data_IF_612275628308
#
_entry.id   IF_612275628308
#
_cell.length_a   1.000
_cell.length_b   1.000
_cell.length_c   1.000
_cell.angle_alpha   90.00
_cell.angle_beta   90.00
_cell.angle_gamma   90.00
#
_symmetry.space_group_name_H-M   'P 1'
#
loop_
_entity.id
_entity.type
_entity.pdbx_description
1 polymer ?
#
# COMPACT_ATOMS: atom_id res chain seq x y z
N UNK A 1 39.43 -4.60 2.25
CA UNK A 1 39.83 -3.25 1.57
C UNK A 1 38.58 -2.40 1.32
N UNK A 2 38.75 -1.34 2.45
CA UNK A 2 37.68 -0.66 2.63
C UNK A 2 37.23 0.21 1.85
N UNK A 3 35.81 -0.07 0.86
CA UNK A 3 34.98 1.42 -0.30
C UNK A 3 34.30 2.06 0.97
N UNK A 4 35.03 2.60 1.62
CA UNK A 4 34.33 4.08 2.34
C UNK A 4 34.86 5.48 2.10
N UNK A 5 35.75 5.52 1.15
CA UNK A 5 35.79 7.09 -0.07
C UNK A 5 35.66 6.93 -0.96
N UNK A 6 34.24 6.64 -1.05
CA UNK A 6 33.17 6.66 -2.15
C UNK A 6 31.86 7.38 -1.95
N UNK A 7 31.44 8.54 -2.38
CA UNK A 7 30.69 9.16 -1.45
C UNK A 7 30.64 9.91 -0.38
N UNK A 8 31.94 9.78 -0.15
CA UNK A 8 31.98 10.71 1.28
C UNK A 8 32.04 12.53 1.14
N UNK A 9 31.84 13.26 -0.31
CA UNK A 9 31.58 14.72 -0.47
C UNK A 9 33.14 14.86 -0.04
N UNK A 10 34.46 14.28 -0.18
CA UNK A 10 35.74 14.26 -0.46
C UNK A 10 36.45 13.76 -1.33
N UNK A 11 37.38 14.83 -2.53
CA UNK A 11 37.77 14.49 -3.89
C UNK A 11 39.05 13.77 -3.31
N UNK A 12 39.04 12.17 -2.98
CA UNK A 12 39.95 11.23 -3.06
C UNK A 12 40.47 10.73 -4.08
N UNK A 13 40.43 10.88 -5.32
CA UNK A 13 40.85 10.04 -6.70
C UNK A 13 41.14 11.51 -7.39
N UNK A 14 42.10 11.32 -8.36
CA UNK A 14 42.98 12.76 -8.86
C UNK A 14 42.35 13.06 -10.55
N UNK A 15 41.23 12.62 -10.73
CA UNK A 15 39.91 12.69 -11.67
C UNK A 15 38.37 12.81 -10.87
N UNK A 16 38.80 12.69 -10.04
CA UNK A 16 36.87 13.22 -9.00
C UNK A 16 36.55 12.13 -9.26
N UNK A 17 36.43 11.08 -9.64
CA UNK A 17 35.25 9.96 -10.67
C UNK A 17 34.53 9.37 -9.14
N UNK A 18 35.00 9.17 -8.11
CA UNK A 18 34.11 8.74 -6.58
C UNK A 18 33.08 9.24 -6.34
N UNK A 19 33.34 10.36 -6.55
CA UNK A 19 32.17 11.35 -6.35
C UNK A 19 31.02 12.08 -7.61
N UNK A 20 31.62 11.51 -8.48
CA UNK A 20 30.56 11.89 -9.57
C UNK A 20 28.87 11.34 -9.55
N UNK A 21 27.77 12.05 -9.59
CA UNK A 21 26.65 11.39 -9.27
C UNK A 21 26.12 9.79 -9.97
N UNK A 22 26.93 9.67 -11.37
CA UNK A 22 27.15 8.60 -11.74
C UNK A 22 27.58 7.27 -10.90
N UNK A 23 29.09 7.36 -10.05
CA UNK A 23 29.68 6.78 -9.39
C UNK A 23 28.72 6.28 -8.64
N UNK A 24 28.40 7.71 -7.65
CA UNK A 24 27.19 7.41 -6.32
C UNK A 24 25.73 6.78 -6.94
N UNK A 25 24.93 6.79 -7.51
CA UNK A 25 23.97 6.22 -7.98
C UNK A 25 23.75 4.85 -7.51
N UNK A 26 25.27 4.53 -7.83
CA UNK A 26 25.60 2.64 -7.51
C UNK A 26 25.95 2.24 -6.19
N UNK A 27 25.99 3.30 -5.36
CA UNK A 27 26.09 3.06 -3.76
C UNK A 27 25.52 3.62 -2.84
N UNK A 28 24.39 4.20 -2.86
CA UNK A 28 23.68 4.56 -2.33
C UNK A 28 22.64 3.31 -1.80
N UNK A 29 22.85 2.62 -0.76
CA UNK A 29 22.64 0.92 0.17
C UNK A 29 21.15 1.72 0.48
N UNK A 30 20.46 0.75 -0.87
CA UNK A 30 18.71 0.46 -0.37
C UNK A 30 18.79 -1.10 -1.16
N UNK A 31 18.52 -1.68 0.19
CA UNK A 31 18.50 -2.93 0.14
C UNK A 31 16.65 -3.19 -0.71
N UNK A 32 17.08 -2.83 -2.11
CA UNK A 32 15.73 -3.26 -3.11
C UNK A 32 16.06 -3.92 -4.26
N UNK A 33 16.63 -5.04 -4.40
CA UNK A 33 16.87 -5.72 -5.48
C UNK A 33 15.73 -5.78 -6.15
N UNK A 34 15.51 -5.68 -7.87
CA UNK A 34 14.86 -5.85 -8.45
C UNK A 34 14.92 -6.79 -8.83
N UNK A 35 13.55 -7.64 -8.75
CA UNK A 35 12.73 -8.66 -9.97
C UNK A 35 11.81 -8.26 -10.99
N UNK A 36 12.39 -7.68 -12.06
CA UNK A 36 11.38 -7.09 -13.57
C UNK A 36 10.92 -6.07 -13.28
N UNK A 37 10.47 -5.36 -14.43
CA UNK A 37 10.52 -4.23 -14.87
C UNK A 37 8.68 -3.36 -13.88
N UNK A 38 8.80 -2.81 -12.58
CA UNK A 38 7.18 -2.66 -12.21
C UNK A 38 7.35 -1.18 -12.70
N UNK A 39 6.19 -1.36 -12.89
CA UNK A 39 5.29 -0.55 -12.61
C UNK A 39 4.59 0.15 -11.38
N UNK A 40 4.78 0.86 -11.17
CA UNK A 40 4.45 0.70 -9.30
C UNK A 40 3.06 1.07 -9.10
N UNK A 41 2.60 -0.15 -9.56
CA UNK A 41 1.77 -0.50 -8.57
C UNK A 41 2.58 -1.28 -7.11
N UNK A 42 2.75 -0.10 -6.20
CA UNK A 42 3.25 -0.37 -5.04
C UNK A 42 1.62 -0.75 -4.59
N UNK A 43 1.99 -2.17 -4.05
CA UNK A 43 0.99 -2.96 -3.52
C UNK A 43 0.19 -1.73 -2.32
N UNK A 44 -0.71 -1.15 -3.21
CA UNK A 44 -1.69 -0.32 -2.18
C UNK A 44 -2.41 -1.18 -1.02
N UNK A 45 -2.02 -0.90 -0.13
CA UNK A 45 -2.85 -1.33 1.19
C UNK A 45 -4.34 -1.15 1.18
N UNK A 46 -5.38 -2.12 1.06
CA UNK A 46 -6.22 -1.74 0.87
C UNK A 46 -7.06 -1.08 2.50
N UNK A 47 -6.96 0.04 2.22
CA UNK A 47 -7.06 0.58 3.44
C UNK A 47 -8.70 0.57 3.59
N UNK A 48 -9.71 -0.06 4.90
CA UNK A 48 -10.72 -0.35 5.26
C UNK A 48 -11.39 1.21 5.24
N UNK A 49 -12.65 1.33 4.41
CA UNK A 49 -13.71 2.53 4.68
C UNK A 49 -13.72 2.50 5.68
N UNK A 50 -14.40 3.95 5.98
CA UNK A 50 -15.26 4.57 7.04
C UNK A 50 -16.91 3.27 7.19
N UNK A 51 -17.16 3.13 8.43
CA UNK A 51 -18.52 2.42 8.50
C UNK A 51 -19.05 3.54 7.91
N UNK A 52 -20.38 2.87 7.36
CA UNK A 52 -21.66 3.88 6.93
C UNK A 52 -22.54 3.99 7.52
N UNK A 53 -23.45 5.27 7.63
CA UNK A 53 -23.91 5.77 8.23
C UNK A 53 -25.27 5.08 8.54
N UNK A 54 -25.37 4.71 9.53
CA UNK A 54 -26.33 3.90 10.26
C UNK A 54 -26.00 2.26 9.86
N UNK A 55 -24.94 2.08 9.78
CA UNK A 55 -24.74 0.31 9.46
C UNK A 55 -23.15 0.40 9.77
N UNK A 56 -22.79 -0.99 9.70
CA UNK A 56 -21.69 -1.51 9.87
C UNK A 56 -21.62 -2.49 8.93
N UNK A 57 -19.90 -3.31 8.68
CA UNK A 57 -19.75 -4.30 7.93
C UNK A 57 -18.79 -5.09 8.79
N UNK A 58 -18.54 -6.35 8.68
CA UNK A 58 -17.30 -6.93 9.03
C UNK A 58 -16.63 -7.75 7.70
N UNK A 59 -15.08 -7.95 8.51
CA UNK A 59 -14.07 -8.25 7.38
C UNK A 59 -13.82 -9.98 7.54
N UNK A 60 -13.45 -10.63 6.95
CA UNK A 60 -12.57 -11.99 7.28
C UNK A 60 -11.75 -11.59 7.92
N UNK A 61 -10.75 -10.31 8.58
CA UNK A 61 -9.78 -10.50 9.22
C UNK A 61 -10.41 -9.67 10.76
N UNK A 62 -9.92 -10.91 11.58
CA UNK A 62 -10.52 -10.77 13.04
C UNK A 62 -9.60 -9.43 13.35
N UNK A 63 -10.54 -7.87 14.33
CA UNK A 63 -9.94 -6.94 14.57
C UNK A 63 -9.41 -6.16 13.53
N UNK A 64 -10.10 -6.16 12.41
CA UNK A 64 -10.03 -5.22 11.53
C UNK A 64 -10.79 -3.82 11.71
N UNK A 65 -10.26 -2.71 11.66
CA UNK A 65 -10.32 -1.11 11.90
C UNK A 65 -10.48 -1.00 11.12
N UNK A 66 -11.83 0.05 10.30
CA UNK A 66 -11.69 1.32 9.52
C UNK A 66 -10.19 2.11 9.59
N UNK A 67 -9.70 2.27 8.96
CA UNK A 67 -8.85 2.75 8.15
C UNK A 67 -7.22 2.11 8.23
N UNK A 68 -7.11 1.18 8.81
CA UNK A 68 -6.27 0.31 8.40
C UNK A 68 -6.02 -0.52 6.99
N UNK A 69 -5.16 -0.59 6.64
CA UNK A 69 -4.18 -1.05 5.44
C UNK A 69 -3.95 -2.62 5.39
N UNK A 70 -4.70 -3.27 4.35
CA UNK A 70 -4.26 -4.54 4.17
C UNK A 70 -3.88 -5.12 3.16
N UNK A 71 -2.67 -6.25 2.69
CA UNK A 71 -2.51 -6.48 1.30
C UNK A 71 -3.93 -6.68 0.78
N UNK A 72 -4.63 -7.50 1.38
CA UNK A 72 -5.56 -8.27 0.62
C UNK A 72 -7.05 -8.13 2.05
N UNK A 73 -7.74 -8.23 1.88
CA UNK A 73 -9.09 -7.53 2.61
C UNK A 73 -10.41 -8.02 2.17
N UNK A 74 -11.56 -8.74 2.42
CA UNK A 74 -12.99 -8.79 2.09
C UNK A 74 -13.78 -8.50 2.82
N UNK A 75 -13.89 -7.43 2.50
CA UNK A 75 -15.67 -6.95 3.62
C UNK A 75 -17.36 -7.81 2.94
N UNK A 76 -17.58 -8.17 4.18
CA UNK A 76 -18.82 -9.23 4.23
C UNK A 76 -20.10 -8.29 5.15
N UNK A 77 -21.34 -8.85 5.42
CA UNK A 77 -22.52 -8.89 6.68
C UNK A 77 -22.39 -7.33 6.86
N UNK A 78 -22.65 -6.19 5.55
CA UNK A 78 -23.26 -5.17 5.89
C UNK A 78 -24.06 -5.36 6.50
N UNK A 79 -24.91 -4.80 8.10
CA UNK A 79 -25.26 -4.46 8.88
C UNK A 79 -26.53 -3.13 8.88
N UNK A 80 -27.12 -3.23 8.32
CA UNK A 80 -27.98 -1.74 8.95
C UNK A 80 -29.00 -2.04 9.87
N UNK A 81 -29.44 -0.33 10.39
CA UNK A 81 -30.12 -0.57 11.36
C UNK A 81 -31.18 -0.45 11.44
N UNK A 82 -32.38 -0.98 12.45
CA UNK A 82 -33.66 -0.90 11.65
C UNK A 82 -34.10 -0.09 11.50
N UNK A 83 -34.53 -0.42 10.26
CA UNK A 83 -35.49 1.04 9.39
C UNK A 83 -34.66 1.37 7.74
N UNK A 84 -33.61 1.02 8.17
CA UNK A 84 -32.65 1.68 6.96
C UNK A 84 -32.37 -0.01 5.83
N UNK A 85 -32.43 0.16 4.91
CA UNK A 85 -32.49 -0.61 3.54
C UNK A 85 -30.83 -0.63 2.90
N UNK A 86 -29.55 -1.60 2.87
CA UNK A 86 -28.65 -1.41 2.07
C UNK A 86 -28.98 -0.75 0.44
N UNK A 87 -28.72 0.51 0.02
CA UNK A 87 -28.84 0.66 -0.70
C UNK A 87 -27.78 0.70 -1.64
N UNK A 88 -27.21 0.86 -2.51
CA UNK A 88 -25.90 0.63 -3.64
C UNK A 88 -25.60 -0.81 -3.95
N UNK A 89 -24.61 -0.85 -3.86
CA UNK A 89 -23.69 -1.94 -4.29
C UNK A 89 -24.46 -3.39 -4.59
N UNK A 90 -24.87 -4.01 -5.58
CA UNK A 90 -25.80 -5.40 -5.59
C UNK A 90 -25.37 -6.30 -4.68
N UNK A 91 -23.62 -5.88 -4.85
CA UNK A 91 -22.69 -7.20 -4.15
C UNK A 91 -23.02 -7.15 -3.14
N UNK A 92 -23.25 -8.50 -2.15
CA UNK A 92 -22.74 -8.65 -0.53
C UNK A 92 -22.09 -8.67 -0.38
N UNK A 93 -20.76 -8.41 -1.11
CA UNK A 93 -19.52 -8.79 -0.80
C UNK A 93 -18.45 -8.29 -1.54
N UNK A 94 -17.25 -7.34 -1.11
CA UNK A 94 -16.45 -7.07 -1.63
C UNK A 94 -15.54 -7.01 -1.30
N UNK A 95 -14.31 -7.68 -2.12
CA UNK A 95 -12.58 -7.71 -1.86
C UNK A 95 -11.90 -7.07 -2.73
N UNK A 96 -11.03 -6.49 -1.73
CA UNK A 96 -9.91 -5.75 -1.97
C UNK A 96 -8.77 -6.43 -2.01
N UNK A 97 -7.73 -6.04 -3.06
CA UNK A 97 -6.44 -6.86 -3.66
C UNK A 97 -5.95 -5.79 -4.30
N UNK A 98 -4.38 -5.33 -3.98
CA UNK A 98 -3.49 -4.19 -4.59
C UNK A 98 -4.00 -3.06 -4.66
N UNK A 99 -5.20 -2.72 -3.44
CA UNK A 99 -5.21 -1.35 -3.80
C UNK A 99 -6.47 -1.00 -4.40
N UNK A 100 -6.96 -2.24 -4.98
CA UNK A 100 -8.70 -2.05 -6.03
C UNK A 100 -9.37 -2.53 -5.34
N UNK A 101 -10.40 -2.10 -4.98
CA UNK A 101 -12.10 -2.58 -4.40
C UNK A 101 -12.61 -2.88 -5.47
N UNK A 102 -13.11 -4.61 -5.29
CA UNK A 102 -14.16 -4.80 -5.99
C UNK A 102 -15.46 -4.68 -6.40
N UNK A 103 -15.98 -3.75 -5.65
CA UNK A 103 -17.31 -3.03 -5.46
C UNK A 103 -17.29 -1.52 -4.19
N UNK A 104 -18.34 -1.26 -3.75
CA UNK A 104 -18.18 -0.08 -2.85
C UNK A 104 -19.23 -0.73 -1.64
N UNK A 105 -18.57 0.00 -0.48
CA UNK A 105 -19.83 -0.08 1.23
C UNK A 105 -21.00 0.54 0.57
N UNK A 106 -22.39 -0.67 0.04
CA UNK A 106 -23.62 0.33 0.52
C UNK A 106 -24.03 1.22 1.99
N UNK A 107 -24.91 2.40 1.21
CA UNK A 107 -24.90 3.33 2.18
C UNK A 107 -26.03 2.12 3.09
N UNK A 108 -26.60 2.37 3.83
CA UNK A 108 -27.81 2.46 5.02
C UNK A 108 -28.11 4.12 5.08
#
# INVERSE_FOLDING_TARGET
>A
MSATHYCDGARDCADGSEETNDACATNSGSEFRSEAVSLRVASLPCILPPYPEHGAYSTDIAGAEPGQGYDRVTLSDVTCERGYVARGSTSREFSCSLGVWTGTVPRC
#
